data_IF_276440880587
#
_entry.id   IF_276440880587
#
_cell.length_a   1.000
_cell.length_b   1.000
_cell.length_c   1.000
_cell.angle_alpha   90.00
_cell.angle_beta   90.00
_cell.angle_gamma   90.00
#
_symmetry.space_group_name_H-M   'P 1'
#
loop_
_entity.id
_entity.type
_entity.pdbx_description
1 polymer ?
#
# COMPACT_ATOMS: atom_id res chain seq x y z
N UNK A 1 12.86 26.27 -16.01
CA UNK A 1 13.11 25.12 -15.41
C UNK A 1 13.59 23.80 -15.65
N UNK A 2 14.88 23.30 -14.63
CA UNK A 2 15.64 22.44 -15.34
C UNK A 2 14.99 21.17 -15.24
N UNK A 3 15.51 20.20 -15.95
CA UNK A 3 14.65 18.65 -15.97
C UNK A 3 14.96 18.00 -14.61
N UNK A 4 15.68 18.43 -13.74
CA UNK A 4 16.04 18.10 -12.73
C UNK A 4 15.08 18.58 -11.40
N UNK A 5 14.51 20.10 -11.95
CA UNK A 5 13.40 20.35 -10.86
C UNK A 5 12.37 20.45 -10.96
N UNK A 6 11.68 19.45 -12.46
CA UNK A 6 10.96 19.22 -13.03
C UNK A 6 10.23 18.00 -12.08
N UNK A 7 11.85 17.09 -12.05
CA UNK A 7 11.23 14.99 -11.42
C UNK A 7 11.09 15.55 -10.16
N UNK A 8 12.08 16.63 -9.44
CA UNK A 8 11.63 16.16 -7.91
C UNK A 8 10.74 17.07 -7.32
N UNK A 9 9.81 17.92 -8.47
CA UNK A 9 8.93 18.39 -7.71
C UNK A 9 7.54 17.40 -7.86
N UNK A 10 6.76 17.50 -6.82
CA UNK A 10 5.57 16.23 -6.41
C UNK A 10 4.41 16.50 -7.93
N UNK A 11 4.37 15.36 -8.30
CA UNK A 11 3.57 15.46 -9.78
C UNK A 11 2.55 15.30 -9.75
N UNK A 12 1.61 16.02 -10.06
CA UNK A 12 0.08 16.06 -10.58
C UNK A 12 -0.44 14.71 -10.40
N UNK A 13 -1.78 14.25 -9.86
CA UNK A 13 -2.33 13.05 -9.91
C UNK A 13 -2.58 12.69 -11.48
N UNK A 14 -2.76 13.93 -12.06
CA UNK A 14 -3.23 13.67 -13.29
C UNK A 14 -1.94 13.05 -14.64
N UNK A 15 -1.10 13.45 -14.27
CA UNK A 15 0.29 13.20 -14.42
C UNK A 15 0.79 11.45 -13.70
N UNK A 16 1.00 11.70 -12.97
CA UNK A 16 1.32 10.07 -12.14
C UNK A 16 0.40 9.12 -12.31
N UNK A 17 -0.97 9.10 -12.48
CA UNK A 17 -1.92 8.07 -12.43
C UNK A 17 -1.82 7.58 -13.87
N UNK A 18 -1.96 8.29 -15.17
CA UNK A 18 -1.81 7.78 -16.67
C UNK A 18 -0.51 6.86 -16.62
N UNK A 19 0.50 7.66 -15.99
CA UNK A 19 1.69 6.92 -15.55
C UNK A 19 2.30 5.39 -15.24
N UNK A 20 1.53 5.77 -14.25
CA UNK A 20 1.29 3.98 -13.57
C UNK A 20 0.32 3.10 -13.77
N UNK A 21 -0.99 3.78 -14.66
CA UNK A 21 -1.90 3.08 -15.64
C UNK A 21 -0.95 2.22 -16.62
N UNK A 22 0.22 3.16 -17.30
CA UNK A 22 1.14 2.98 -19.05
C UNK A 22 2.04 1.66 -18.02
N UNK A 23 2.32 1.54 -17.06
CA UNK A 23 3.36 0.66 -16.52
C UNK A 23 2.64 -0.95 -16.05
N UNK A 24 1.24 -1.06 -15.68
CA UNK A 24 0.58 -1.69 -15.59
C UNK A 24 0.20 -2.69 -17.27
N UNK A 25 -0.30 -1.65 -18.20
CA UNK A 25 -0.51 -2.07 -19.33
C UNK A 25 0.43 -2.90 -20.03
N UNK A 26 2.15 -1.60 -19.61
CA UNK A 26 3.00 -2.56 -20.36
C UNK A 26 3.72 -3.83 -19.58
N UNK A 27 3.48 -4.34 -18.62
CA UNK A 27 3.47 -5.60 -18.28
C UNK A 27 2.67 -6.07 -18.94
N UNK A 28 1.35 -6.16 -19.07
CA UNK A 28 0.46 -7.01 -18.91
C UNK A 28 1.02 -7.38 -21.01
N UNK A 29 1.12 -6.39 -21.51
CA UNK A 29 1.65 -6.45 -22.63
C UNK A 29 2.74 -6.94 -22.77
N UNK A 30 3.88 -6.72 -22.36
CA UNK A 30 5.21 -7.55 -22.42
C UNK A 30 5.57 -8.92 -21.89
N UNK A 31 5.11 -8.84 -20.82
CA UNK A 31 5.24 -10.16 -20.01
C UNK A 31 4.04 -10.96 -20.08
N UNK A 32 2.89 -10.61 -20.36
CA UNK A 32 1.55 -11.41 -20.08
C UNK A 32 1.15 -11.87 -18.60
N UNK A 33 1.82 -11.22 -17.55
CA UNK A 33 1.42 -11.25 -16.40
C UNK A 33 0.39 -9.99 -15.67
N UNK A 34 -0.44 -10.52 -15.23
CA UNK A 34 -1.24 -9.14 -14.39
C UNK A 34 -0.45 -8.96 -13.14
N UNK A 35 -0.73 -7.71 -12.79
CA UNK A 35 0.17 -7.28 -11.23
C UNK A 35 -0.52 -7.58 -10.39
N UNK A 36 -0.35 -8.15 -9.05
CA UNK A 36 -0.45 -8.56 -8.09
C UNK A 36 0.16 -8.51 -6.69
N UNK A 37 0.32 -7.26 -6.35
CA UNK A 37 1.39 -7.00 -5.06
C UNK A 37 1.46 -8.31 -3.92
N UNK A 38 -0.62 -8.16 -3.71
CA UNK A 38 -0.37 -9.15 -2.39
C UNK A 38 0.62 -10.93 -2.62
N UNK A 39 0.71 -11.39 -4.10
CA UNK A 39 1.05 -12.62 -4.18
C UNK A 39 2.32 -12.44 -4.10
N UNK A 40 3.16 -11.62 -4.22
CA UNK A 40 4.45 -11.52 -3.64
C UNK A 40 4.94 -11.64 -2.23
N UNK A 41 4.04 -11.84 -1.29
CA UNK A 41 4.47 -12.36 -0.04
C UNK A 41 4.40 -13.67 0.31
N UNK A 42 3.54 -14.36 -0.34
CA UNK A 42 3.08 -15.70 -0.79
C UNK A 42 4.49 -16.15 -1.34
N UNK A 43 4.98 -15.55 -2.21
CA UNK A 43 5.86 -15.99 -3.13
C UNK A 43 7.64 -15.79 -1.99
N UNK A 44 7.58 -14.56 -1.45
CA UNK A 44 8.25 -14.67 -0.66
C UNK A 44 8.77 -15.74 0.74
N UNK A 45 7.45 -15.63 1.03
CA UNK A 45 6.99 -16.91 2.46
C UNK A 45 6.92 -18.62 2.14
N UNK A 46 6.96 -18.57 0.18
CA UNK A 46 7.89 -20.08 0.04
C UNK A 46 8.91 -19.85 -0.22
N UNK A 47 9.74 -18.89 -0.32
CA UNK A 47 11.10 -19.10 -0.79
C UNK A 47 11.97 -19.37 0.83
N UNK A 48 11.68 -18.32 1.63
CA UNK A 48 11.85 -18.62 3.21
C UNK A 48 11.37 -19.59 3.36
N UNK A 49 10.54 -20.36 3.65
CA UNK A 49 9.82 -21.55 4.32
C UNK A 49 9.59 -22.74 3.26
N UNK A 50 10.47 -23.78 3.30
CA UNK A 50 10.33 -24.54 2.70
C UNK A 50 9.56 -25.55 3.45
N UNK A 51 8.27 -25.52 2.22
CA UNK A 51 7.08 -27.05 1.97
C UNK A 51 6.74 -27.60 3.39
N UNK A 52 6.41 -27.28 4.43
CA UNK A 52 5.67 -28.26 5.42
C UNK A 52 4.12 -27.59 5.17
N UNK A 53 3.67 -26.74 4.71
CA UNK A 53 2.53 -26.41 4.12
C UNK A 53 1.98 -26.52 3.17
N UNK A 54 0.72 -27.17 2.51
CA UNK A 54 0.18 -27.36 1.52
C UNK A 54 0.14 -25.98 0.53
N UNK A 55 -0.19 -24.87 0.87
CA UNK A 55 -0.36 -23.80 0.56
C UNK A 55 1.04 -23.10 -0.21
N UNK A 56 2.05 -23.31 0.24
CA UNK A 56 3.25 -23.07 -0.07
C UNK A 56 3.62 -23.80 -0.62
N UNK A 57 3.62 -25.00 -1.12
CA UNK A 57 4.07 -26.02 -1.98
C UNK A 57 4.15 -25.54 -3.87
N UNK A 58 4.47 -24.78 -4.17
CA UNK A 58 4.51 -24.86 -5.58
C UNK A 58 5.86 -24.08 -6.03
N UNK A 59 5.90 -24.19 -7.21
CA UNK A 59 7.00 -23.39 -7.75
C UNK A 59 7.23 -21.89 -7.98
N UNK A 60 7.61 -21.84 -6.90
CA UNK A 60 7.81 -19.98 -6.91
C UNK A 60 8.93 -19.32 -7.54
N UNK A 61 10.03 -20.26 -8.02
CA UNK A 61 10.81 -19.50 -8.75
C UNK A 61 10.28 -19.42 -10.42
N UNK A 62 8.78 -19.81 -10.80
CA UNK A 62 8.20 -19.51 -11.92
C UNK A 62 7.38 -18.23 -11.93
N UNK A 63 7.47 -17.27 -10.13
CA UNK A 63 6.92 -16.22 -10.21
C UNK A 63 8.04 -15.35 -9.63
N UNK A 64 9.38 -15.63 -10.18
CA UNK A 64 10.66 -14.61 -9.95
C UNK A 64 10.26 -13.28 -10.24
N UNK A 65 9.69 -13.06 -11.38
CA UNK A 65 8.98 -12.01 -12.31
C UNK A 65 8.65 -10.93 -11.58
N UNK A 66 7.37 -11.57 -10.16
CA UNK A 66 6.79 -10.68 -9.24
C UNK A 66 7.77 -10.19 -8.17
N UNK A 67 8.80 -11.01 -7.74
CA UNK A 67 9.50 -10.80 -6.89
C UNK A 67 10.49 -9.29 -7.53
N UNK A 68 11.47 -9.62 -8.48
CA UNK A 68 11.80 -8.31 -9.25
C UNK A 68 11.57 -7.30 -9.31
N UNK A 69 9.98 -7.15 -9.52
CA UNK A 69 8.97 -5.84 -10.12
C UNK A 69 8.93 -5.35 -8.62
N UNK A 70 8.47 -6.17 -7.53
CA UNK A 70 8.43 -5.69 -5.98
C UNK A 70 10.03 -5.10 -5.72
N UNK A 71 10.70 -5.45 -5.96
CA UNK A 71 11.81 -5.06 -5.95
C UNK A 71 12.61 -4.32 -6.14
N UNK A 72 12.17 -3.51 -7.60
CA UNK A 72 12.25 -2.73 -8.65
C UNK A 72 11.51 -1.64 -7.83
N UNK A 73 10.14 -1.79 -7.23
CA UNK A 73 8.88 -0.58 -6.83
C UNK A 73 10.21 -0.07 -5.59
N UNK A 74 10.64 -1.21 -4.41
CA UNK A 74 11.37 -0.58 -3.81
C UNK A 74 12.51 0.11 -3.78
N UNK A 75 13.71 -0.32 -4.68
CA UNK A 75 14.35 0.37 -4.97
C UNK A 75 14.13 1.44 -5.75
N UNK A 76 13.23 2.22 -6.44
CA UNK A 76 12.85 3.30 -7.37
C UNK A 76 11.88 4.13 -6.29
N UNK A 77 11.44 3.69 -4.91
CA UNK A 77 11.01 4.64 -3.86
C UNK A 77 12.54 4.89 -2.82
N UNK A 78 13.50 4.01 -2.54
CA UNK A 78 14.97 4.48 -2.16
C UNK A 78 15.01 5.63 -2.80
N UNK A 79 15.50 5.59 -4.31
CA UNK A 79 16.23 6.20 -4.83
C UNK A 79 15.04 7.60 -4.78
N UNK A 80 14.30 7.57 -5.09
CA UNK A 80 13.02 8.70 -5.12
C UNK A 80 13.57 9.64 -3.38
N UNK A 81 13.78 8.67 -2.66
CA UNK A 81 13.99 9.47 -1.62
C UNK A 81 15.10 10.03 -1.35
N UNK A 82 15.68 9.56 -1.53
CA UNK A 82 17.71 10.29 -1.13
C UNK A 82 17.70 10.90 -2.46
N UNK A 83 17.13 10.66 -3.57
CA UNK A 83 18.27 11.66 -5.01
C UNK A 83 16.74 12.91 -5.46
N UNK A 84 15.62 12.32 -5.36
CA UNK A 84 14.90 13.36 -5.28
C UNK A 84 14.44 14.16 -4.25
N UNK A 85 14.38 13.76 -3.15
CA UNK A 85 14.16 14.58 -1.96
C UNK A 85 14.24 15.64 -1.44
N UNK A 86 13.04 16.45 -1.78
CA UNK A 86 12.60 17.78 -1.52
C UNK A 86 12.53 18.51 0.26
N UNK A 87 13.01 18.77 0.82
CA UNK A 87 12.95 18.86 1.93
C UNK A 87 11.81 19.99 2.03
N UNK A 88 10.98 19.74 1.89
CA UNK A 88 9.67 20.07 2.03
C UNK A 88 8.60 20.00 2.62
N UNK A 89 8.46 20.00 3.79
CA UNK A 89 7.04 19.30 4.31
C UNK A 89 6.08 18.82 3.53
N UNK A 90 5.17 17.72 4.44
CA UNK A 90 4.23 17.49 3.53
C UNK A 90 3.30 18.34 3.20
N UNK A 91 2.86 18.86 2.15
CA UNK A 91 1.64 19.99 2.57
C UNK A 91 0.25 19.62 2.33
N UNK A 92 -0.09 19.63 3.84
CA UNK A 92 -1.64 19.40 4.10
C UNK A 92 -2.03 20.28 4.40
N UNK A 93 -3.50 20.35 4.24
CA UNK A 93 -4.24 21.85 4.74
C UNK A 93 -4.54 21.85 5.97
N UNK A 94 -4.76 23.04 6.16
CA UNK A 94 -4.93 23.22 8.02
C UNK A 94 -6.06 22.88 8.36
N UNK A 95 -7.26 22.75 7.33
CA UNK A 95 -8.46 22.04 7.53
C UNK A 95 -7.86 20.26 8.55
N UNK A 96 -7.48 19.46 7.24
CA UNK A 96 -6.78 18.24 7.67
C UNK A 96 -6.17 18.23 8.59
N UNK A 97 -5.09 19.11 9.04
CA UNK A 97 -4.40 19.01 10.19
C UNK A 97 -5.44 19.47 11.15
N UNK A 98 -5.86 20.29 11.38
CA UNK A 98 -6.83 20.67 12.27
C UNK A 98 -8.00 19.04 12.38
N UNK A 99 -8.16 18.92 12.02
CA UNK A 99 -9.44 17.50 12.01
C UNK A 99 -8.39 16.16 12.41
N UNK A 100 -7.00 16.22 11.87
CA UNK A 100 -6.42 14.98 12.44
C UNK A 100 -6.07 15.21 14.28
N UNK A 101 -5.58 16.25 14.18
CA UNK A 101 -5.25 16.91 15.35
C UNK A 101 -6.44 16.32 16.40
N UNK A 102 -7.54 16.85 16.10
CA UNK A 102 -8.87 16.82 16.86
C UNK A 102 -9.24 15.29 17.24
N UNK A 103 -8.91 14.50 16.50
CA UNK A 103 -8.89 13.04 16.56
C UNK A 103 -7.80 12.34 17.81
N UNK A 104 -7.04 13.53 17.95
CA UNK A 104 -5.58 12.80 18.61
C UNK A 104 -3.93 12.28 18.19
N UNK A 105 -4.14 12.67 16.86
CA UNK A 105 -2.85 12.47 16.01
C UNK A 105 -1.99 13.89 16.16
N UNK A 106 -1.02 13.46 16.37
CA UNK A 106 -0.10 15.26 16.62
C UNK A 106 1.25 15.14 15.02
N UNK A 107 1.37 14.23 15.37
CA UNK A 107 2.45 14.00 13.79
C UNK A 107 1.91 13.94 12.63
N UNK A 108 1.81 15.11 11.81
CA UNK A 108 1.25 15.19 10.59
C UNK A 108 1.97 15.49 10.15
N UNK A 109 3.62 16.21 10.42
CA UNK A 109 4.33 16.05 9.16
C UNK A 109 5.02 15.16 8.60
N UNK A 110 4.79 13.60 8.96
CA UNK A 110 5.59 12.44 8.18
C UNK A 110 3.80 12.30 7.62
N UNK A 111 4.43 11.25 6.59
CA UNK A 111 3.48 10.11 5.89
C UNK A 111 3.16 9.57 6.56
N UNK A 112 3.41 8.96 7.42
CA UNK A 112 2.88 8.18 8.45
C UNK A 112 3.12 8.65 9.43
N UNK A 113 1.51 8.24 10.81
CA UNK A 113 2.11 8.70 11.80
C UNK A 113 2.91 8.15 13.18
N UNK A 114 4.30 8.60 13.45
CA UNK A 114 5.02 7.54 14.26
C UNK A 114 3.96 6.45 15.42
N UNK A 115 3.33 7.98 15.85
CA UNK A 115 2.65 7.65 16.93
C UNK A 115 1.82 5.92 16.32
N UNK A 116 1.58 5.46 15.79
CA UNK A 116 1.03 4.31 15.71
C UNK A 116 1.81 3.16 14.90
N UNK A 117 2.95 3.46 13.69
CA UNK A 117 3.44 3.02 13.01
C UNK A 117 5.28 2.96 13.22
N UNK A 118 5.57 2.95 14.55
CA UNK A 118 6.94 3.16 14.71
C UNK A 118 6.92 1.39 15.59
N UNK A 119 8.50 2.05 16.08
CA UNK A 119 8.21 0.39 16.87
C UNK A 119 8.45 0.73 18.34
N UNK A 120 8.38 2.12 18.77
CA UNK A 120 7.99 2.62 20.23
C UNK A 120 6.59 2.27 20.31
N UNK A 121 5.57 2.84 19.08
CA UNK A 121 3.82 1.94 18.98
C UNK A 121 4.14 0.50 19.65
N UNK A 122 4.66 -0.58 18.71
CA UNK A 122 4.51 -1.76 19.32
C UNK A 122 4.84 -2.24 21.12
N UNK A 123 5.13 -0.91 21.98
CA UNK A 123 4.93 -1.09 23.56
C UNK A 123 3.84 -0.66 24.04
N UNK A 124 2.67 -0.11 23.16
CA UNK A 124 1.99 0.15 23.63
C UNK A 124 0.63 -0.51 23.43
N UNK A 125 -0.55 -0.51 23.70
CA UNK A 125 -1.61 -1.65 23.93
C UNK A 125 -2.64 -1.50 22.42
N UNK A 126 -2.72 -0.11 22.14
CA UNK A 126 -3.11 0.34 20.74
C UNK A 126 -2.59 0.48 19.63
N UNK A 127 -1.06 0.55 19.40
CA UNK A 127 -0.33 0.04 18.46
C UNK A 127 0.07 -1.03 18.16
N UNK A 128 0.10 -2.26 19.28
CA UNK A 128 -0.43 -3.81 19.27
C UNK A 128 -1.37 -4.30 18.07
N UNK A 129 -2.77 -3.22 18.92
CA UNK A 129 -3.73 -3.54 18.06
C UNK A 129 -4.08 -3.09 17.00
N UNK A 130 -3.41 -2.10 16.34
CA UNK A 130 -3.42 -1.19 15.02
C UNK A 130 -2.67 -1.98 14.21
N UNK A 131 -1.70 -2.51 14.42
CA UNK A 131 -0.33 -3.40 13.79
C UNK A 131 -0.37 -5.16 13.73
N UNK A 132 -1.40 -5.88 14.90
CA UNK A 132 -1.74 -7.00 14.56
C UNK A 132 -2.72 -6.89 14.19
N UNK A 133 -4.01 -6.59 14.68
CA UNK A 133 -4.75 -6.86 14.23
C UNK A 133 -5.08 -5.95 12.52
N UNK A 134 -4.90 -5.20 12.47
CA UNK A 134 -5.33 -4.26 10.95
C UNK A 134 -4.17 -5.18 10.42
N UNK A 135 -2.93 -5.84 10.26
CA UNK A 135 -2.27 -6.71 9.70
C UNK A 135 -2.82 -8.14 9.46
N UNK A 136 -3.30 -8.58 10.09
CA UNK A 136 -4.25 -9.64 10.44
C UNK A 136 -5.30 -9.55 9.35
N UNK A 137 -6.39 -8.43 9.74
CA UNK A 137 -7.09 -8.08 8.99
C UNK A 137 -6.74 -7.76 7.24
N UNK A 138 -5.93 -6.92 6.92
CA UNK A 138 -5.13 -6.96 5.39
C UNK A 138 -4.86 -8.23 5.13
N UNK A 139 -4.11 -8.69 5.81
CA UNK A 139 -3.74 -10.50 5.09
C UNK A 139 -4.65 -11.15 4.79
N UNK A 140 -5.88 -11.54 6.03
CA UNK A 140 -6.78 -12.65 5.58
C UNK A 140 -7.70 -11.68 4.51
N UNK A 141 -8.01 -10.25 5.27
CA UNK A 141 -8.86 -10.21 3.91
C UNK A 141 -8.68 -10.09 1.85
N UNK A 142 -7.35 -9.54 1.83
CA UNK A 142 -6.68 -10.26 0.65
C UNK A 142 -6.66 -11.08 0.28
N UNK A 143 -6.66 -12.48 1.07
CA UNK A 143 -6.69 -13.40 0.58
C UNK A 143 -7.59 -14.30 0.40
N UNK A 144 -9.20 -13.86 1.60
CA UNK A 144 -10.43 -14.20 1.19
C UNK A 144 -10.69 -13.34 -0.15
N UNK A 145 -10.38 -11.92 -0.45
CA UNK A 145 -11.03 -11.88 -1.65
C UNK A 145 -10.19 -12.20 -2.98
N UNK A 146 -9.33 -13.08 -2.30
CA UNK A 146 -8.25 -13.33 -3.87
C UNK A 146 -8.01 -12.40 -4.54
N UNK A 147 -7.51 -11.67 -4.16
CA UNK A 147 -6.17 -10.15 -4.30
C UNK A 147 -6.10 -9.19 -3.33
N UNK A 148 -5.27 -8.00 -4.05
CA UNK A 148 -5.46 -7.09 -2.94
C UNK A 148 -5.61 -5.40 -3.94
N UNK A 149 -5.80 -3.95 -3.67
CA UNK A 149 -6.26 -3.20 -4.71
C UNK A 149 -5.25 -3.06 -6.16
N UNK A 150 -4.32 -4.10 -6.10
CA UNK A 150 -2.97 -3.66 -7.55
C UNK A 150 -3.73 -4.61 -8.16
N UNK A 151 -4.30 -6.08 -7.85
CA UNK A 151 -5.43 -7.37 -8.49
C UNK A 151 -6.50 -6.92 -8.83
N UNK A 152 -7.16 -6.20 -7.55
CA UNK A 152 -8.55 -5.51 -8.44
C UNK A 152 -8.83 -4.42 -9.22
N UNK A 153 -8.62 -3.20 -8.46
CA UNK A 153 -8.68 -1.89 -8.86
C UNK A 153 -7.63 -1.62 -9.54
N UNK A 154 -6.56 -1.76 -10.07
CA UNK A 154 -5.69 -1.70 -10.65
C UNK A 154 -5.53 -2.71 -12.27
N UNK A 155 -5.49 -3.83 -12.05
CA UNK A 155 -5.50 -4.76 -12.95
C UNK A 155 -6.67 -5.05 -13.71
N UNK A 156 -7.73 -5.71 -12.51
CA UNK A 156 -9.41 -6.19 -12.60
C UNK A 156 -9.91 -5.18 -13.28
N UNK A 157 -9.42 -4.07 -12.71
CA UNK A 157 -10.91 -2.61 -13.60
C UNK A 157 -10.55 -2.46 -15.06
N UNK A 158 -9.15 -2.26 -15.55
CA UNK A 158 -8.39 -2.23 -16.58
C UNK A 158 -9.27 -3.69 -17.55
N UNK A 159 -8.91 -4.55 -16.98
CA UNK A 159 -9.67 -5.86 -17.71
C UNK A 159 -11.19 -5.42 -17.83
N UNK A 160 -11.98 -5.04 -17.32
CA UNK A 160 -13.31 -4.57 -17.60
C UNK A 160 -14.15 -5.87 -16.33
N UNK A 161 -13.20 -6.48 -15.36
CA UNK A 161 -13.94 -7.30 -14.76
C UNK A 161 -14.68 -6.76 -14.15
N UNK A 162 -16.39 -7.58 -13.84
CA UNK A 162 -17.32 -7.11 -13.24
C UNK A 162 -17.05 -7.18 -11.66
N UNK A 163 -16.21 -8.65 -11.06
CA UNK A 163 -16.30 -9.05 -9.93
C UNK A 163 -15.32 -8.40 -8.92
N UNK A 164 -14.00 -7.64 -9.93
CA UNK A 164 -12.95 -6.55 -9.49
C UNK A 164 -13.36 -5.23 -9.06
N UNK A 165 -14.71 -5.03 -9.73
CA UNK A 165 -14.96 -3.25 -9.44
C UNK A 165 -16.07 -3.28 -8.40
N UNK A 166 -17.12 -4.52 -8.20
CA UNK A 166 -17.20 -4.78 -6.59
C UNK A 166 -16.20 -5.39 -5.91
N UNK A 167 -15.51 -6.23 -5.37
CA UNK A 167 -14.39 -5.89 -4.77
C UNK A 167 -14.14 -4.61 -4.39
N UNK A 168 -13.33 -3.65 -5.64
CA UNK A 168 -12.96 -2.92 -5.34
C UNK A 168 -14.34 -1.75 -4.84
N UNK A 169 -15.12 -1.19 -4.82
CA UNK A 169 -15.96 -0.72 -3.96
C UNK A 169 -16.46 -1.51 -2.89
N UNK A 170 -16.02 -2.41 -2.15
CA UNK A 170 -16.13 -2.82 -1.16
C UNK A 170 -14.69 -2.69 -0.11
N UNK A 171 -13.71 -2.57 -0.80
CA UNK A 171 -12.27 -1.81 -0.37
C UNK A 171 -12.74 -0.36 0.13
N UNK A 172 -13.43 0.34 -0.77
CA UNK A 172 -13.37 1.69 -0.59
C UNK A 172 -14.43 1.81 0.93
N UNK A 173 -15.58 0.75 0.45
CA UNK A 173 -16.56 1.43 1.94
C UNK A 173 -15.54 0.99 2.87
N UNK A 174 -14.98 -0.15 3.06
CA UNK A 174 -13.94 -0.78 4.06
C UNK A 174 -13.44 0.44 4.64
N UNK A 175 -12.64 0.85 3.55
CA UNK A 175 -12.09 2.39 4.23
C UNK A 175 -12.41 3.33 4.97
N UNK A 176 -13.18 3.55 4.30
CA UNK A 176 -14.52 5.00 5.12
C UNK A 176 -14.95 4.48 6.06
N UNK A 177 -15.39 2.99 6.68
CA UNK A 177 -16.11 2.16 7.05
C UNK A 177 -14.58 2.67 8.86
N UNK A 178 -13.09 2.28 8.38
CA UNK A 178 -12.10 1.90 9.21
C UNK A 178 -11.78 3.62 9.58
N UNK A 179 -11.94 4.40 8.47
CA UNK A 179 -11.08 5.59 8.98
C UNK A 179 -12.26 6.67 9.89
N UNK A 180 -13.71 6.67 9.51
CA UNK A 180 -14.64 6.97 9.99
C UNK A 180 -15.02 6.47 11.26
N UNK A 181 -14.97 5.50 11.75
CA UNK A 181 -15.34 4.84 12.94
C UNK A 181 -14.39 4.01 13.96
N UNK A 182 -13.50 2.98 12.85
CA UNK A 182 -12.58 2.64 13.85
C UNK A 182 -11.51 3.35 14.34
N UNK A 183 -11.11 4.31 13.67
CA UNK A 183 -9.63 5.17 13.60
C UNK A 183 -9.87 5.98 15.00
N UNK A 184 -10.67 6.63 14.71
CA UNK A 184 -11.21 7.28 16.28
C UNK A 184 -11.69 6.89 17.15
N UNK A 185 -12.18 5.44 17.58
CA UNK A 185 -12.36 4.75 18.52
C UNK A 185 -10.95 4.21 19.01
N UNK A 186 -9.85 3.89 18.03
CA UNK A 186 -8.59 3.28 18.51
C UNK A 186 -7.77 4.59 18.94
N UNK A 187 -8.03 5.80 18.69
CA UNK A 187 -7.32 7.05 19.15
C UNK A 187 -7.47 7.42 20.25
N UNK A 188 -9.68 6.98 20.80
CA UNK A 188 -9.55 7.20 22.07
C UNK A 188 -8.61 6.80 23.59
N UNK A 189 -8.75 5.45 22.67
CA UNK A 189 -7.41 4.27 23.81
C UNK A 189 -5.92 5.05 23.90
N UNK A 190 -5.38 6.11 23.00
CA UNK A 190 -4.24 6.93 23.35
C UNK A 190 -4.20 7.85 24.22
N UNK A 191 -5.50 8.47 24.55
CA UNK A 191 -5.91 9.54 25.47
C UNK A 191 -6.00 9.28 26.94
#
# INVERSE_FOLDING_TARGET
MSVSEFISQPWPWYVAGPLIGLVLVLLQWIENKPLAASSSYRHMCAAIFPAKIPFLKYNWKAETWNLVFVAGIFIGGFLAATILNHPSNIAISNETVQQLQSIGLKDTDEFAPLQLFSFAALQTIPGIIVMVFGGFLIGFGSRYAGGCVSGHSMTGISDLQWTSMLATASIFAGGIFTAYILLPLILKLYQ
#
